data_IF_035679736669
#
_entry.id   IF_035679736669
#
_cell.length_a   1.000
_cell.length_b   1.000
_cell.length_c   1.000
_cell.angle_alpha   90.00
_cell.angle_beta   90.00
_cell.angle_gamma   90.00
#
_symmetry.space_group_name_H-M   'P 1'
#
loop_
_entity.id
_entity.type
_entity.pdbx_description
1 polymer ?
#
# COMPACT_ATOMS: atom_id res chain seq x y z
N UNK A 1 -29.74 20.82 -36.73
CA UNK A 1 -30.03 19.80 -35.87
C UNK A 1 -29.12 18.43 -35.38
N UNK A 2 -28.31 18.37 -36.69
CA UNK A 2 -27.38 17.37 -36.74
C UNK A 2 -26.63 16.86 -36.23
N UNK A 3 -25.81 17.99 -35.90
CA UNK A 3 -24.31 18.37 -35.42
C UNK A 3 -24.20 18.33 -33.62
N UNK A 4 -25.80 18.84 -33.30
CA UNK A 4 -25.55 18.96 -31.69
C UNK A 4 -25.59 17.77 -31.32
N UNK A 5 -26.88 16.92 -31.96
CA UNK A 5 -27.09 15.15 -31.56
C UNK A 5 -25.61 14.55 -31.57
N UNK A 6 -24.96 15.04 -32.51
CA UNK A 6 -23.52 13.93 -32.79
C UNK A 6 -22.55 14.60 -31.33
N UNK A 7 -22.97 15.47 -31.34
CA UNK A 7 -21.92 15.93 -29.85
C UNK A 7 -21.77 15.46 -29.32
N UNK A 8 -23.48 15.74 -28.14
CA UNK A 8 -23.92 14.98 -27.52
C UNK A 8 -23.83 13.83 -26.91
N UNK A 9 -23.72 12.68 -28.17
CA UNK A 9 -24.17 11.51 -28.01
C UNK A 9 -22.66 11.41 -28.43
N UNK A 10 -21.30 11.92 -28.74
CA UNK A 10 -19.79 11.53 -28.46
C UNK A 10 -19.80 12.18 -26.94
N UNK A 11 -20.55 12.99 -25.97
CA UNK A 11 -19.81 13.49 -24.55
C UNK A 11 -20.61 12.33 -23.76
N UNK A 12 -21.96 11.46 -24.14
CA UNK A 12 -22.38 10.40 -23.55
C UNK A 12 -21.71 9.77 -23.51
N UNK A 13 -20.73 8.75 -24.83
CA UNK A 13 -20.28 7.99 -24.76
C UNK A 13 -18.61 8.37 -23.93
N UNK A 14 -17.89 9.08 -24.35
CA UNK A 14 -16.98 9.54 -23.71
C UNK A 14 -17.01 9.33 -22.06
N UNK A 15 -17.78 9.79 -21.17
CA UNK A 15 -18.07 9.58 -19.92
C UNK A 15 -18.22 8.63 -19.55
N UNK A 16 -19.23 7.61 -20.45
CA UNK A 16 -19.14 6.05 -20.05
C UNK A 16 -17.82 5.36 -20.21
N UNK A 17 -17.26 5.71 -21.38
CA UNK A 17 -15.80 5.39 -21.37
C UNK A 17 -14.54 5.65 -20.15
N UNK A 18 -14.78 7.07 -19.36
CA UNK A 18 -14.31 7.44 -18.38
C UNK A 18 -14.50 6.52 -17.27
N UNK A 19 -16.04 6.07 -16.86
CA UNK A 19 -16.80 5.49 -15.75
C UNK A 19 -16.19 3.90 -15.78
N UNK A 20 -16.17 3.46 -16.86
CA UNK A 20 -15.29 2.29 -17.28
C UNK A 20 -13.74 2.00 -17.19
N UNK A 21 -12.92 3.43 -17.45
CA UNK A 21 -11.82 3.82 -17.18
C UNK A 21 -11.64 3.62 -15.43
N UNK A 22 -12.35 4.05 -14.59
CA UNK A 22 -12.20 4.22 -13.14
C UNK A 22 -12.79 2.55 -12.97
N UNK A 23 -13.76 1.74 -13.20
CA UNK A 23 -14.39 0.75 -12.83
C UNK A 23 -13.02 -0.29 -13.06
N UNK A 24 -12.13 -0.26 -14.22
CA UNK A 24 -11.47 -1.20 -14.14
C UNK A 24 -10.01 -0.86 -13.75
N UNK A 25 -9.58 0.23 -12.71
CA UNK A 25 -8.88 0.21 -11.75
C UNK A 25 -9.98 0.00 -10.36
N UNK A 26 -10.87 0.12 -9.91
CA UNK A 26 -11.24 -0.27 -8.87
C UNK A 26 -11.59 -1.68 -8.99
N UNK A 27 -11.86 -2.52 -9.82
CA UNK A 27 -12.37 -3.65 -10.03
C UNK A 27 -10.93 -4.98 -10.22
N UNK A 28 -9.87 -4.05 -10.97
CA UNK A 28 -9.44 -4.86 -11.59
C UNK A 28 -7.84 -4.62 -11.43
N UNK A 29 -7.62 -3.19 -10.80
CA UNK A 29 -6.26 -2.50 -11.00
C UNK A 29 -5.74 -2.46 -12.38
N UNK A 30 -6.36 -2.54 -13.70
CA UNK A 30 -5.81 -2.46 -15.12
C UNK A 30 -5.66 -0.95 -15.29
N UNK A 31 -4.61 -0.42 -15.08
CA UNK A 31 -4.18 1.06 -14.88
C UNK A 31 -3.88 1.06 -16.94
N UNK A 32 -3.59 0.16 -17.26
CA UNK A 32 -3.32 -0.21 -18.74
C UNK A 32 -4.51 0.11 -19.58
N UNK A 33 -5.33 -0.45 -19.44
CA UNK A 33 -6.88 -0.95 -20.05
C UNK A 33 -7.59 0.85 -19.43
N UNK A 34 -7.67 1.45 -18.26
CA UNK A 34 -8.23 2.90 -17.89
C UNK A 34 -7.07 3.75 -18.83
N UNK A 35 -5.95 3.80 -18.82
CA UNK A 35 -5.62 4.66 -19.67
C UNK A 35 -6.02 4.69 -21.12
N UNK A 36 -5.95 3.35 -21.63
CA UNK A 36 -6.61 3.30 -22.99
C UNK A 36 -8.23 3.77 -23.09
N UNK A 37 -8.53 3.57 -22.27
CA UNK A 37 -10.00 3.77 -21.83
C UNK A 37 -10.57 5.24 -21.97
N UNK A 38 -9.97 6.23 -20.93
CA UNK A 38 -9.85 7.38 -21.13
C UNK A 38 -9.36 8.34 -21.97
N UNK A 39 -8.28 7.95 -22.82
CA UNK A 39 -7.38 8.19 -24.20
C UNK A 39 -8.86 7.92 -24.93
N UNK A 40 -9.49 6.99 -25.07
CA UNK A 40 -10.62 6.69 -25.96
C UNK A 40 -11.79 7.77 -25.72
N UNK A 41 -11.86 8.17 -24.77
CA UNK A 41 -12.66 9.03 -23.95
C UNK A 41 -12.58 10.81 -24.10
N UNK A 42 -11.09 10.86 -24.51
CA UNK A 42 -10.52 12.27 -25.17
C UNK A 42 -10.60 12.40 -26.10
N UNK A 43 -10.65 11.42 -26.92
CA UNK A 43 -10.59 11.34 -28.72
C UNK A 43 -11.85 11.68 -28.46
N UNK A 44 -13.25 11.73 -27.78
CA UNK A 44 -14.68 11.80 -28.16
C UNK A 44 -15.23 13.08 -27.92
N UNK A 45 -14.06 13.61 -26.50
CA UNK A 45 -14.03 15.01 -25.97
C UNK A 45 -12.59 15.70 -25.69
N UNK A 46 -12.24 16.05 -26.72
CA UNK A 46 -10.77 16.85 -26.57
C UNK A 46 -10.85 17.76 -25.72
N UNK A 47 -11.71 18.38 -25.63
CA UNK A 47 -11.78 20.32 -24.35
C UNK A 47 -12.65 19.67 -23.76
N UNK A 48 -12.18 18.22 -23.03
CA UNK A 48 -13.24 18.15 -21.21
C UNK A 48 -11.65 18.26 -20.75
N UNK A 49 -11.48 19.13 -20.21
CA UNK A 49 -10.31 19.30 -18.73
C UNK A 49 -10.43 17.98 -17.72
N UNK A 50 -11.49 17.68 -17.15
CA UNK A 50 -11.41 16.55 -16.59
C UNK A 50 -11.18 15.29 -16.79
N UNK A 51 -11.61 15.21 -18.02
CA UNK A 51 -10.72 13.77 -19.05
C UNK A 51 -9.00 13.39 -18.89
N UNK A 52 -8.62 14.87 -18.92
CA UNK A 52 -7.28 15.27 -18.90
C UNK A 52 -6.55 15.01 -17.53
N UNK A 53 -7.32 15.31 -16.37
CA UNK A 53 -7.09 15.50 -15.40
C UNK A 53 -7.14 13.60 -14.85
N UNK A 54 -8.04 13.19 -15.35
CA UNK A 54 -8.49 11.85 -15.01
C UNK A 54 -7.02 10.66 -15.68
N UNK A 55 -6.74 11.61 -17.06
CA UNK A 55 -5.71 10.28 -17.40
C UNK A 55 -4.54 10.48 -16.71
N UNK A 56 -4.36 11.83 -16.10
CA UNK A 56 -3.03 12.09 -15.15
C UNK A 56 -3.20 11.17 -13.93
N UNK A 57 -4.16 10.80 -12.95
CA UNK A 57 -4.38 10.54 -11.92
C UNK A 57 -4.28 8.93 -12.21
N UNK A 58 -4.55 8.41 -13.49
CA UNK A 58 -4.52 6.98 -13.55
C UNK A 58 -3.15 6.63 -14.08
N UNK A 59 -3.09 7.29 -14.96
CA UNK A 59 -0.63 7.86 -15.68
C UNK A 59 -0.09 7.87 -14.06
N UNK A 60 -0.29 8.49 -12.90
CA UNK A 60 0.38 8.59 -11.87
C UNK A 60 -0.15 7.42 -10.66
N UNK A 61 -1.27 6.82 -10.89
CA UNK A 61 -1.27 5.45 -10.24
C UNK A 61 -0.11 4.50 -10.78
N UNK A 62 -0.48 4.22 -12.21
CA UNK A 62 0.75 3.70 -12.86
C UNK A 62 2.39 3.63 -12.22
N UNK A 63 2.38 4.94 -11.68
CA UNK A 63 3.46 5.48 -11.91
C UNK A 63 4.12 5.82 -12.49
N UNK A 64 3.99 6.57 -13.90
CA UNK A 64 4.40 7.35 -14.88
C UNK A 64 3.89 9.13 -14.72
N UNK A 65 4.57 9.32 -13.46
CA UNK A 65 4.91 10.76 -12.92
C UNK A 65 5.15 12.09 -14.03
N UNK A 66 6.00 11.42 -15.43
CA UNK A 66 6.36 12.29 -16.40
C UNK A 66 5.29 12.12 -17.43
N UNK A 67 4.61 11.21 -17.46
CA UNK A 67 3.30 11.24 -18.93
C UNK A 67 1.92 11.90 -17.73
N UNK A 68 1.64 12.06 -16.65
CA UNK A 68 0.84 12.14 -15.82
C UNK A 68 0.93 13.88 -15.78
N UNK A 69 2.01 14.04 -15.71
CA UNK A 69 2.41 16.04 -15.30
C UNK A 69 2.23 16.40 -16.56
N UNK A 70 2.42 15.40 -17.83
CA UNK A 70 2.20 16.21 -19.43
C UNK A 70 0.22 16.42 -19.28
N UNK A 71 -0.31 15.22 -18.77
CA UNK A 71 -1.93 15.06 -18.59
C UNK A 71 -2.26 16.55 -17.86
N UNK A 72 -2.08 16.73 -16.47
CA UNK A 72 -2.39 17.53 -15.80
C UNK A 72 -2.05 19.03 -16.20
N UNK A 73 -0.92 19.21 -17.09
CA UNK A 73 -0.85 20.77 -17.77
C UNK A 73 -1.65 20.73 -19.30
N UNK A 74 -2.56 19.37 -19.80
CA UNK A 74 -2.70 19.68 -20.68
C UNK A 74 -4.20 19.77 -20.22
N UNK A 75 -4.66 19.34 -19.29
CA UNK A 75 -6.24 19.71 -18.38
C UNK A 75 -5.88 21.04 -17.48
N UNK A 76 -4.58 21.99 -17.37
CA UNK A 76 -4.55 23.38 -16.97
C UNK A 76 -4.74 24.37 -18.40
N UNK A 77 -3.68 23.57 -19.36
CA UNK A 77 -4.23 24.61 -20.61
C UNK A 77 -5.91 24.71 -21.10
N UNK A 78 -6.92 23.97 -20.86
CA UNK A 78 -8.05 23.88 -21.10
C UNK A 78 -8.68 24.23 -20.39
N UNK A 79 -8.38 24.46 -18.98
CA UNK A 79 -9.42 25.41 -17.97
C UNK A 79 -7.85 25.86 -16.70
N UNK A 80 -7.96 27.38 -17.18
CA UNK A 80 -7.14 27.85 -16.41
C UNK A 80 -7.67 27.97 -15.01
N UNK A 81 -8.83 27.58 -14.48
CA UNK A 81 -9.39 27.80 -13.23
C UNK A 81 -9.88 26.43 -12.35
N UNK A 82 -8.93 25.27 -13.65
CA UNK A 82 -8.91 23.91 -12.50
C UNK A 82 -8.29 23.12 -11.65
N UNK A 83 -8.16 23.86 -10.39
CA UNK A 83 -7.74 23.97 -9.54
C UNK A 83 -6.74 22.74 -8.83
N UNK A 84 -7.84 21.58 -9.46
CA UNK A 84 -7.32 19.71 -8.60
C UNK A 84 -6.12 19.88 -9.83
N UNK A 85 -6.04 20.16 -11.21
CA UNK A 85 -4.90 19.42 -11.93
C UNK A 85 -3.58 20.67 -11.31
N UNK A 86 -3.90 21.90 -10.89
CA UNK A 86 -2.76 22.45 -10.59
C UNK A 86 -2.26 21.60 -8.72
N UNK A 87 -3.17 21.08 -8.37
CA UNK A 87 -2.59 20.81 -6.63
C UNK A 87 -1.93 19.33 -7.36
N UNK A 88 -2.27 18.53 -8.37
CA UNK A 88 -1.86 17.21 -8.70
C UNK A 88 -0.34 17.43 -9.29
N UNK A 89 -0.31 18.45 -10.36
CA UNK A 89 0.67 18.62 -10.82
C UNK A 89 1.97 19.04 -9.78
N UNK A 90 1.49 20.14 -9.04
CA UNK A 90 2.71 20.73 -7.83
C UNK A 90 2.86 19.32 -6.79
N UNK A 91 1.98 18.29 -6.52
CA UNK A 91 2.61 16.95 -5.55
C UNK A 91 3.57 16.40 -6.67
N UNK A 92 3.25 16.11 -8.07
CA UNK A 92 3.90 15.82 -8.65
C UNK A 92 5.79 16.20 -8.85
N UNK A 93 5.82 17.63 -8.89
CA UNK A 93 6.92 18.90 -8.97
C UNK A 93 7.93 18.06 -7.78
N UNK A 94 7.06 18.42 -6.70
CA UNK A 94 7.63 17.75 -5.35
C UNK A 94 8.41 16.50 -5.08
N UNK A 95 7.30 15.75 -5.80
CA UNK A 95 8.52 14.49 -5.93
C UNK A 95 9.44 14.18 -7.08
N UNK A 96 9.68 15.71 -7.79
CA UNK A 96 10.68 15.30 -8.71
C UNK A 96 12.14 16.67 -7.90
N UNK A 97 11.80 16.95 -7.03
CA UNK A 97 12.40 18.06 -6.01
C UNK A 97 12.29 19.49 -6.67
N UNK A 98 11.83 19.70 -7.10
CA UNK A 98 11.04 21.24 -7.69
C UNK A 98 10.70 21.52 -7.37
N UNK A 99 10.62 22.00 -5.77
CA UNK A 99 10.00 22.56 -4.68
C UNK A 99 9.26 23.94 -4.49
N UNK A 100 9.93 24.87 -5.45
CA UNK A 100 9.68 25.96 -5.75
C UNK A 100 8.45 26.24 -6.73
N UNK A 101 8.55 25.06 -7.99
CA UNK A 101 7.59 25.09 -8.75
C UNK A 101 6.23 24.59 -8.67
N UNK A 102 6.66 23.43 -7.58
CA UNK A 102 5.19 23.14 -6.61
C UNK A 102 4.87 24.02 -5.89
N UNK A 103 5.37 24.92 -5.14
CA UNK A 103 4.86 26.32 -4.17
C UNK A 103 3.92 27.03 -5.41
N UNK A 104 4.64 26.95 -5.93
CA UNK A 104 4.06 28.11 -7.59
C UNK A 104 2.53 27.56 -8.06
N UNK A 105 2.61 26.07 -8.67
CA UNK A 105 1.56 25.72 -8.73
C UNK A 105 0.29 25.31 -7.62
N UNK A 106 0.90 25.24 -6.35
CA UNK A 106 -0.28 25.17 -5.44
C UNK A 106 -0.74 26.57 -5.48
N UNK A 107 -0.08 27.62 -4.92
CA UNK A 107 -0.23 28.96 -5.17
C UNK A 107 -2.05 29.32 -5.74
N UNK A 108 -1.21 28.59 -7.15
CA UNK A 108 -2.68 28.08 -8.14
C UNK A 108 -4.12 27.82 -7.86
N UNK A 109 -3.23 26.16 -7.40
CA UNK A 109 -4.69 25.20 -6.65
C UNK A 109 -5.22 26.26 -5.53
N UNK A 110 -4.73 27.11 -4.79
CA UNK A 110 -5.38 27.85 -3.99
C UNK A 110 -6.34 28.82 -4.20
N UNK A 111 -5.54 29.57 -5.23
CA UNK A 111 -6.61 30.92 -5.87
C UNK A 111 -7.46 30.54 -6.60
N UNK A 112 -7.84 29.61 -7.41
CA UNK A 112 -8.85 28.64 -7.79
C UNK A 112 -9.72 28.01 -6.72
N UNK A 113 -9.56 27.63 -5.42
CA UNK A 113 -10.67 26.86 -4.71
C UNK A 113 -10.01 27.80 -3.01
N UNK A 114 -10.37 28.85 -3.12
CA UNK A 114 -10.05 29.64 -2.03
C UNK A 114 -10.51 29.29 -0.46
N UNK A 115 -11.67 28.22 -0.61
CA UNK A 115 -12.49 27.23 0.64
C UNK A 115 -12.03 26.33 -0.01
N UNK A 116 -10.43 25.41 -0.46
CA UNK A 116 -10.28 24.34 0.02
C UNK A 116 -9.08 24.71 1.43
N UNK A 117 -9.14 23.60 2.66
CA UNK A 117 -7.94 23.77 3.43
C UNK A 117 -7.22 23.36 2.97
N UNK A 118 -7.28 21.63 2.54
CA UNK A 118 -6.76 21.07 1.94
C UNK A 118 -5.26 22.07 1.04
N UNK A 119 -5.62 22.38 0.36
CA UNK A 119 -4.61 23.40 -0.83
C UNK A 119 -3.79 23.97 -0.05
N UNK A 120 -4.00 24.66 1.07
CA UNK A 120 -3.66 25.55 2.12
C UNK A 120 -2.74 25.10 2.71
N UNK A 121 -3.15 24.02 3.54
CA UNK A 121 -2.06 23.22 4.09
C UNK A 121 -1.05 22.51 2.99
N UNK A 122 -1.12 21.92 1.96
CA UNK A 122 -0.34 21.50 1.06
C UNK A 122 0.96 22.84 0.50
N UNK A 123 0.52 24.19 0.34
CA UNK A 123 0.98 25.09 0.21
C UNK A 123 1.91 25.58 1.34
N UNK A 124 1.20 25.45 2.54
CA UNK A 124 2.46 25.69 3.84
C UNK A 124 3.51 24.73 4.08
N UNK A 125 3.11 23.55 3.43
CA UNK A 125 4.28 22.58 3.41
C UNK A 125 5.25 22.65 2.29
N UNK A 126 4.93 23.04 1.35
CA UNK A 126 5.76 23.77 0.25
C UNK A 126 6.54 24.64 0.14
N UNK A 127 6.21 25.72 0.99
CA UNK A 127 6.37 26.89 1.09
C UNK A 127 7.80 26.66 1.90
N UNK A 128 7.68 25.40 2.93
CA UNK A 128 8.55 25.57 4.27
C UNK A 128 9.23 24.40 3.60
N UNK A 129 9.25 23.73 2.68
CA UNK A 129 10.02 23.07 1.76
C UNK A 129 10.94 23.64 0.97
N UNK A 130 10.59 24.66 0.37
CA UNK A 130 11.47 26.04 -0.32
C UNK A 130 12.06 26.87 0.78
N UNK A 131 11.87 26.87 1.91
CA UNK A 131 12.28 27.97 2.52
C UNK A 131 14.18 27.57 3.18
N UNK A 132 13.67 25.76 3.32
CA UNK A 132 14.68 25.06 3.88
C UNK A 132 15.77 24.88 3.08
N UNK A 133 15.21 24.78 1.67
CA UNK A 133 16.02 24.12 0.59
C UNK A 133 16.88 25.45 -0.06
N UNK A 134 16.41 26.61 0.54
CA UNK A 134 17.18 27.87 0.06
C UNK A 134 18.56 28.19 1.64
N UNK A 135 17.99 27.73 3.09
CA UNK A 135 18.92 27.80 3.75
C UNK A 135 19.84 26.34 3.75
N UNK A 136 20.17 25.67 3.39
CA UNK A 136 20.96 24.38 4.39
C UNK A 136 22.64 24.58 3.68
N UNK A 137 23.34 25.18 4.34
CA UNK A 137 24.66 25.20 4.97
C UNK A 137 25.04 23.63 4.42
N UNK A 138 25.83 23.44 3.71
CA UNK A 138 26.56 22.18 3.20
C UNK A 138 26.58 21.30 4.08
N UNK A 139 25.95 19.76 4.11
CA UNK A 139 25.76 19.02 5.34
C UNK A 139 27.40 18.58 5.79
N UNK A 140 27.49 18.76 6.42
CA UNK A 140 28.57 18.21 7.39
C UNK A 140 27.26 16.64 8.85
N UNK A 141 28.03 15.79 8.76
CA UNK A 141 27.10 14.48 8.76
C UNK A 141 26.51 14.79 10.85
N UNK A 142 25.43 14.88 10.86
CA UNK A 142 25.21 14.31 12.08
C UNK A 142 25.41 13.69 13.35
N UNK A 143 25.96 14.15 13.92
CA UNK A 143 26.44 13.26 15.36
C UNK A 143 24.93 12.51 15.36
N UNK A 144 25.35 11.21 15.86
CA UNK A 144 25.05 10.36 16.94
C UNK A 144 23.73 10.70 17.76
N UNK A 145 22.76 11.09 17.93
CA UNK A 145 21.80 11.46 18.77
C UNK A 145 21.26 9.78 19.74
N UNK A 146 21.99 9.89 20.60
CA UNK A 146 21.98 8.68 21.46
C UNK A 146 20.56 7.91 21.97
N UNK A 147 20.81 6.66 21.93
CA UNK A 147 19.60 6.10 22.25
C UNK A 147 19.52 6.49 23.67
N UNK A 148 18.59 6.86 24.20
CA UNK A 148 17.58 7.00 24.99
C UNK A 148 16.68 6.39 25.29
N UNK A 149 16.50 5.27 26.43
CA UNK A 149 14.95 4.78 26.92
C UNK A 149 14.64 3.52 26.22
N UNK A 150 15.01 2.18 26.68
CA UNK A 150 13.97 1.34 26.64
C UNK A 150 12.16 1.76 26.72
N UNK A 151 11.78 1.76 25.61
CA UNK A 151 10.47 2.67 25.86
C UNK A 151 9.48 1.44 26.38
N UNK A 152 9.37 0.61 27.98
CA UNK A 152 8.20 -0.17 27.94
C UNK A 152 6.85 0.36 27.15
N UNK A 153 6.60 0.19 26.67
CA UNK A 153 5.20 0.01 25.96
C UNK A 153 4.18 0.38 27.36
N UNK A 154 3.52 1.51 27.70
CA UNK A 154 3.05 2.03 28.65
C UNK A 154 1.83 1.37 29.09
N UNK A 155 0.85 0.55 28.27
CA UNK A 155 -0.24 0.10 28.14
C UNK A 155 -0.21 -1.41 28.49
N UNK A 156 -1.01 -2.41 29.42
CA UNK A 156 -0.62 -3.63 29.50
C UNK A 156 -1.62 -4.23 28.83
N UNK A 157 -0.89 -4.21 27.36
CA UNK A 157 -2.34 -4.87 26.79
C UNK A 157 -2.94 -6.55 27.18
N UNK A 158 -3.51 -6.91 27.32
CA UNK A 158 -4.29 -8.11 28.08
C UNK A 158 -3.80 -9.28 26.88
N UNK A 159 -3.64 -9.09 25.71
CA UNK A 159 -3.23 -9.81 24.40
C UNK A 159 -1.79 -10.33 24.93
N UNK A 160 -0.69 -9.27 25.38
CA UNK A 160 0.59 -9.06 25.47
C UNK A 160 0.54 -10.36 26.50
N UNK A 161 -0.04 -10.44 27.53
CA UNK A 161 -0.21 -11.11 28.90
C UNK A 161 -0.47 -12.95 28.11
N UNK A 162 -1.54 -12.37 27.24
CA UNK A 162 -2.07 -14.60 26.75
C UNK A 162 -1.30 -14.84 26.11
N UNK A 163 -0.10 -13.83 24.75
CA UNK A 163 0.59 -14.48 24.11
C UNK A 163 1.85 -13.89 24.55
N UNK A 164 2.92 -14.11 25.79
CA UNK A 164 3.66 -13.63 26.29
C UNK A 164 4.92 -14.16 24.79
N UNK A 165 5.08 -15.55 24.61
CA UNK A 165 5.83 -15.58 23.82
C UNK A 165 5.73 -14.81 22.21
N UNK A 166 4.92 -14.33 21.60
CA UNK A 166 4.81 -13.20 20.57
C UNK A 166 5.31 -11.70 20.96
N UNK A 167 4.80 -11.69 22.17
CA UNK A 167 5.45 -10.07 22.36
C UNK A 167 6.78 -10.35 22.62
N UNK A 168 7.42 -11.10 23.58
CA UNK A 168 8.68 -10.86 23.92
C UNK A 168 8.91 -11.20 22.19
N UNK A 169 9.16 -11.81 21.14
CA UNK A 169 9.33 -12.02 20.26
C UNK A 169 9.74 -10.46 18.96
N UNK A 170 7.98 -9.99 19.66
CA UNK A 170 7.80 -8.63 18.84
C UNK A 170 8.80 -7.46 19.42
N UNK A 171 8.98 -7.62 20.81
CA UNK A 171 9.70 -6.66 21.27
C UNK A 171 11.46 -6.73 21.29
N UNK A 172 12.34 -8.27 20.94
CA UNK A 172 13.59 -8.40 20.45
C UNK A 172 14.20 -8.38 18.98
N UNK A 173 12.38 -7.76 18.37
CA UNK A 173 13.27 -7.60 16.77
C UNK A 173 13.88 -6.13 16.42
N UNK A 174 14.88 -6.26 15.57
CA UNK A 174 15.25 -4.76 15.15
C UNK A 174 14.81 -4.12 14.45
N UNK A 175 13.69 -3.20 15.10
CA UNK A 175 12.90 -2.21 14.34
C UNK A 175 13.31 -0.87 13.63
N UNK A 176 14.92 -0.83 14.24
CA UNK A 176 15.28 0.16 13.05
C UNK A 176 15.93 -0.43 12.10
N UNK A 177 16.64 -1.76 11.86
CA UNK A 177 17.26 -2.30 11.02
C UNK A 177 15.60 -2.60 9.92
N UNK A 178 14.66 -3.11 10.35
CA UNK A 178 13.48 -3.50 9.80
C UNK A 178 13.01 -2.16 8.96
N UNK A 179 12.99 -0.85 9.67
CA UNK A 179 12.34 0.29 8.96
C UNK A 179 13.35 0.64 8.22
N UNK A 180 14.88 0.51 8.41
CA UNK A 180 15.74 0.51 7.11
C UNK A 180 15.68 -0.42 5.53
N UNK A 181 15.51 -1.83 5.92
CA UNK A 181 14.99 -2.35 4.73
C UNK A 181 13.60 -2.12 3.99
N UNK A 182 12.71 -1.64 4.78
CA UNK A 182 11.28 -0.83 4.13
C UNK A 182 11.41 0.09 3.40
N UNK A 183 12.64 0.97 3.91
CA UNK A 183 12.66 2.38 3.03
C UNK A 183 13.80 1.89 1.99
N UNK A 184 14.72 0.84 1.89
CA UNK A 184 15.38 0.69 1.01
C UNK A 184 14.71 -0.54 0.36
N UNK A 185 14.07 -1.33 0.29
CA UNK A 185 13.39 -2.77 -0.48
C UNK A 185 12.16 -2.87 -0.32
N UNK A 186 10.92 -1.76 0.80
CA UNK A 186 9.98 -1.92 0.49
C UNK A 186 9.23 -3.19 1.57
N UNK A 187 10.13 -4.21 1.65
CA UNK A 187 9.77 -5.08 2.55
C UNK A 187 10.62 -6.25 3.11
N UNK A 188 10.91 -6.58 4.52
CA UNK A 188 11.84 -7.78 5.05
C UNK A 188 11.45 -8.39 5.74
N UNK A 189 11.92 -9.56 6.01
CA UNK A 189 11.58 -10.61 6.55
C UNK A 189 11.87 -10.91 7.90
N UNK A 190 11.38 -11.38 8.69
CA UNK A 190 11.23 -11.75 10.09
C UNK A 190 11.35 -13.43 10.44
N UNK A 191 12.53 -13.57 10.70
CA UNK A 191 12.25 -14.86 10.90
C UNK A 191 11.58 -15.42 12.05
N UNK A 192 10.92 -16.32 11.80
CA UNK A 192 10.38 -17.26 13.02
C UNK A 192 9.65 -16.31 13.62
N UNK A 193 8.64 -15.45 13.40
CA UNK A 193 7.46 -14.83 14.18
C UNK A 193 6.55 -15.41 14.97
N UNK A 194 6.32 -16.70 14.65
CA UNK A 194 5.65 -17.83 15.40
C UNK A 194 6.13 -18.60 15.25
N UNK A 195 5.79 -19.14 16.66
CA UNK A 195 5.73 -21.53 17.06
C UNK A 195 5.53 -22.00 15.65
N UNK A 196 6.20 -23.29 15.05
CA UNK A 196 5.25 -24.28 14.98
C UNK A 196 4.04 -24.71 15.18
N UNK A 197 4.04 -24.85 16.14
CA UNK A 197 2.69 -25.30 17.25
C UNK A 197 1.77 -23.97 16.52
N UNK A 198 1.84 -23.18 16.98
CA UNK A 198 1.21 -22.26 16.59
C UNK A 198 0.46 -21.87 15.09
N UNK A 199 1.58 -22.26 14.37
CA UNK A 199 0.87 -22.33 12.91
C UNK A 199 0.37 -23.65 12.66
N UNK A 200 0.34 -24.23 13.08
CA UNK A 200 -0.68 -25.47 12.96
C UNK A 200 -1.34 -25.08 13.25
N UNK A 201 -1.97 -24.69 14.72
CA UNK A 201 -3.43 -24.21 15.16
C UNK A 201 -4.09 -23.51 13.80
N UNK A 202 -3.17 -22.66 13.45
CA UNK A 202 -3.56 -21.31 12.56
C UNK A 202 -4.45 -22.21 11.28
N UNK A 203 -3.67 -23.19 10.75
CA UNK A 203 -4.02 -23.55 9.77
C UNK A 203 -5.30 -24.51 9.80
N UNK A 204 -5.31 -25.17 11.01
CA UNK A 204 -6.39 -26.15 11.57
C UNK A 204 -7.75 -25.07 11.51
N UNK A 205 -7.58 -23.63 11.19
CA UNK A 205 -8.77 -22.45 11.37
C UNK A 205 -9.62 -23.04 9.96
N UNK A 206 -8.57 -23.41 9.14
CA UNK A 206 -9.38 -23.37 7.38
C UNK A 206 -10.29 -24.40 7.67
N UNK A 207 -10.60 -25.23 8.43
CA UNK A 207 -11.44 -26.59 8.71
C UNK A 207 -12.89 -25.78 9.23
N UNK A 208 -13.14 -24.62 9.92
CA UNK A 208 -14.09 -24.18 10.78
C UNK A 208 -14.45 -22.68 9.93
N UNK A 209 -15.83 -23.75 8.52
CA UNK A 209 -16.10 -22.15 7.85
C UNK A 209 -16.73 -21.11 9.30
N UNK A 210 -17.41 -21.42 9.98
CA UNK A 210 -18.30 -20.61 11.34
C UNK A 210 -17.20 -18.85 11.06
N UNK A 211 -15.65 -19.52 11.15
CA UNK A 211 -14.46 -18.23 11.47
C UNK A 211 -14.91 -17.55 10.61
N UNK A 212 -15.19 -17.67 9.33
CA UNK A 212 -15.03 -16.69 8.34
C UNK A 212 -16.41 -16.06 7.64
N UNK A 213 -16.09 -14.53 7.12
CA UNK A 213 -17.38 -13.94 7.11
C UNK A 213 -17.08 -14.15 5.49
N UNK A 214 -16.20 -14.36 4.80
CA UNK A 214 -16.01 -14.63 3.33
C UNK A 214 -15.22 -15.41 2.86
N UNK A 215 -15.45 -16.37 2.05
CA UNK A 215 -14.12 -17.34 1.31
C UNK A 215 -14.53 -16.75 -0.21
N UNK A 216 -13.58 -16.66 -0.81
CA UNK A 216 -13.18 -16.49 -1.97
C UNK A 216 -12.49 -17.07 -2.76
N UNK A 217 -13.07 -18.26 -3.79
CA UNK A 217 -12.05 -18.86 -4.38
C UNK A 217 -11.14 -18.57 -5.64
N UNK A 218 -9.99 -18.22 -5.81
CA UNK A 218 -9.90 -17.98 -7.11
C UNK A 218 -9.73 -18.79 -8.27
N UNK A 219 -9.81 -18.82 -9.50
CA UNK A 219 -9.80 -20.39 -10.06
C UNK A 219 -9.15 -19.71 -11.46
N UNK A 220 -7.83 -19.81 -11.77
CA UNK A 220 -7.28 -19.65 -12.90
C UNK A 220 -7.40 -18.29 -13.27
N UNK A 221 -7.58 -17.09 -12.72
CA UNK A 221 -7.33 -16.06 -13.43
C UNK A 221 -6.57 -15.50 -13.06
N UNK A 222 -6.10 -14.64 -14.57
CA UNK A 222 -4.71 -13.78 -14.22
C UNK A 222 -4.23 -13.14 -13.15
N UNK A 223 -5.39 -13.43 -11.98
CA UNK A 223 -5.18 -11.89 -11.06
C UNK A 223 -4.36 -13.48 -9.66
N UNK A 224 -4.63 -14.38 -9.64
CA UNK A 224 -4.12 -15.77 -8.99
C UNK A 224 -5.06 -16.82 -8.79
N UNK A 225 -4.62 -17.86 -8.82
CA UNK A 225 -5.01 -18.85 -8.39
C UNK A 225 -4.87 -19.34 -6.70
N UNK A 226 -6.04 -19.57 -6.18
CA UNK A 226 -5.98 -20.03 -4.61
C UNK A 226 -7.27 -19.78 -3.79
N UNK A 227 -7.28 -20.08 -2.46
CA UNK A 227 -8.48 -19.10 -1.68
C UNK A 227 -8.08 -18.56 -0.63
N UNK A 228 -8.89 -17.42 -0.36
CA UNK A 228 -9.15 -16.80 0.52
C UNK A 228 -9.99 -16.50 1.39
N UNK A 229 -10.08 -16.83 2.60
CA UNK A 229 -10.65 -16.67 3.90
C UNK A 229 -10.60 -15.44 4.64
N UNK A 230 -11.56 -14.68 4.42
CA UNK A 230 -11.60 -13.25 5.01
C UNK A 230 -12.36 -14.19 6.83
N UNK A 231 -11.57 -13.50 7.70
CA UNK A 231 -12.12 -13.38 9.14
C UNK A 231 -13.35 -12.88 9.40
N UNK A 232 -14.31 -13.22 9.81
CA UNK A 232 -15.17 -12.73 10.52
C UNK A 232 -14.88 -11.94 12.19
N UNK A 233 -15.35 -10.91 12.44
CA UNK A 233 -15.20 -10.94 13.87
C UNK A 233 -15.93 -11.56 14.88
N UNK A 234 -16.08 -11.53 16.25
CA UNK A 234 -14.54 -11.17 17.08
C UNK A 234 -13.38 -12.30 16.29
N UNK A 235 -12.17 -11.76 15.69
CA UNK A 235 -11.40 -12.34 15.59
C UNK A 235 -10.57 -13.54 16.29
N UNK A 236 -9.99 -14.35 15.92
CA UNK A 236 -9.42 -15.59 16.80
C UNK A 236 -8.16 -15.31 17.59
N UNK A 237 -8.46 -15.19 18.81
CA UNK A 237 -7.44 -14.69 19.63
C UNK A 237 -5.73 -14.54 19.11
N UNK A 238 -5.42 -15.32 18.92
CA UNK A 238 -3.80 -14.86 18.27
C UNK A 238 -3.78 -13.90 16.91
N UNK A 239 -5.00 -14.14 16.15
CA UNK A 239 -5.01 -13.11 15.15
C UNK A 239 -4.84 -11.94 15.54
N UNK A 240 -5.95 -11.63 16.95
CA UNK A 240 -6.39 -9.98 16.79
C UNK A 240 -5.10 -9.82 18.26
N UNK A 241 -4.40 -10.96 18.63
CA UNK A 241 -3.17 -10.33 19.26
C UNK A 241 -1.74 -10.09 18.34
N UNK A 242 -1.66 -10.63 17.38
CA UNK A 242 -0.70 -10.08 16.24
C UNK A 242 -0.63 -9.07 15.66
N UNK A 243 -2.11 -8.19 15.41
CA UNK A 243 -2.11 -6.72 15.39
C UNK A 243 -2.26 -5.85 16.62
N UNK A 244 -2.90 -6.21 17.91
CA UNK A 244 -2.56 -5.35 18.71
C UNK A 244 -0.99 -5.56 18.83
N UNK A 245 0.01 -6.55 19.36
CA UNK A 245 1.51 -6.56 20.12
C UNK A 245 1.90 -6.22 18.66
N UNK A 246 2.16 -6.05 17.32
CA UNK A 246 3.07 -5.67 15.98
C UNK A 246 2.62 -3.88 16.02
N UNK A 247 0.99 -3.64 16.01
CA UNK A 247 0.92 -1.94 15.14
C UNK A 247 1.17 -1.51 16.21
N UNK A 248 1.86 -1.10 17.61
CA UNK A 248 2.25 0.06 17.98
C UNK A 248 3.89 0.47 17.64
N UNK A 249 4.59 -0.95 17.36
CA UNK A 249 5.60 -1.10 16.68
C UNK A 249 5.89 -0.30 15.06
N UNK A 250 5.03 -0.91 14.33
CA UNK A 250 4.54 -0.37 12.98
C UNK A 250 3.92 1.24 12.96
N UNK A 251 3.30 2.09 13.94
CA UNK A 251 2.81 3.21 14.10
C UNK A 251 3.98 4.21 14.20
N UNK A 252 5.04 3.82 15.16
CA UNK A 252 6.16 4.42 15.08
C UNK A 252 7.09 5.13 13.90
N UNK A 253 7.17 3.41 13.15
CA UNK A 253 7.43 3.67 11.86
C UNK A 253 6.59 4.59 10.95
N UNK A 254 5.49 4.24 10.85
CA UNK A 254 4.83 5.17 9.86
C UNK A 254 4.67 6.60 10.29
N UNK A 255 4.48 6.73 11.44
CA UNK A 255 4.20 8.02 12.19
C UNK A 255 5.94 8.95 11.74
N UNK A 256 6.67 8.13 11.76
CA UNK A 256 7.95 8.50 11.50
C UNK A 256 8.41 9.04 9.83
N UNK A 257 7.67 8.41 8.99
CA UNK A 257 7.85 8.50 7.73
C UNK A 257 6.60 9.69 7.50
N UNK A 258 5.71 9.92 7.85
CA UNK A 258 4.99 10.90 7.98
C UNK A 258 5.53 12.68 8.20
N UNK A 259 6.31 12.22 9.14
CA UNK A 259 7.14 13.71 9.45
C UNK A 259 8.24 13.61 8.52
N UNK A 260 9.19 12.60 8.41
CA UNK A 260 10.05 12.76 6.84
C UNK A 260 9.58 13.67 5.68
N UNK A 261 8.16 13.36 5.72
CA UNK A 261 7.33 13.71 4.83
C UNK A 261 6.77 15.56 4.45
N UNK A 262 7.09 15.83 5.79
CA UNK A 262 6.10 16.98 6.32
C UNK A 262 4.68 16.92 6.69
N UNK A 263 4.05 15.65 6.32
CA UNK A 263 2.66 15.51 6.76
C UNK A 263 2.80 15.69 8.67
N UNK A 264 1.35 16.67 8.90
CA UNK A 264 0.65 16.37 10.32
C UNK A 264 0.28 15.18 11.01
N UNK A 265 -0.55 14.76 10.40
CA UNK A 265 -1.30 13.86 10.85
C UNK A 265 -0.86 12.80 11.07
N UNK A 266 -0.57 11.88 12.34
CA UNK A 266 -0.32 10.61 13.32
C UNK A 266 -1.24 9.64 12.94
N UNK A 267 -0.91 8.82 13.09
CA UNK A 267 -1.61 7.42 13.07
C UNK A 267 -1.65 7.24 14.99
N UNK A 268 -2.74 6.65 15.01
CA UNK A 268 -2.78 6.31 17.07
C UNK A 268 -1.33 5.89 17.29
N UNK A 269 -1.44 5.79 18.37
CA UNK A 269 -0.20 4.89 19.41
C UNK A 269 -0.64 3.26 19.48
N UNK A 270 -2.27 2.96 19.69
CA UNK A 270 -2.57 1.47 19.87
C UNK A 270 -3.87 1.30 18.78
N UNK A 271 -3.77 -0.25 18.52
CA UNK A 271 -4.34 -0.39 17.65
C UNK A 271 -6.12 -0.18 17.84
N UNK A 272 -6.58 -0.19 19.08
CA UNK A 272 -7.42 0.20 19.46
C UNK A 272 -8.32 1.26 19.32
N UNK A 273 -7.30 2.45 19.13
CA UNK A 273 -7.64 4.14 19.11
C UNK A 273 -7.50 4.03 17.72
N UNK A 274 -6.91 2.68 16.76
CA UNK A 274 -6.57 2.92 15.02
C UNK A 274 -8.18 2.64 14.48
N UNK A 275 -8.10 1.30 15.23
CA UNK A 275 -9.82 0.51 15.17
C UNK A 275 -11.06 1.72 15.16
N UNK A 276 -10.69 2.67 15.73
CA UNK A 276 -12.16 3.78 16.62
C UNK A 276 -11.89 4.76 15.26
N UNK A 277 -10.43 4.97 14.43
CA UNK A 277 -10.56 5.75 13.59
C UNK A 277 -11.17 5.06 12.37
N UNK A 278 -10.80 3.89 11.82
CA UNK A 278 -11.18 3.21 10.71
C UNK A 278 -13.33 3.07 11.05
N UNK A 279 -13.79 2.95 12.11
CA UNK A 279 -14.80 2.73 12.27
C UNK A 279 -15.59 3.91 12.07
N UNK A 280 -15.18 5.20 12.40
CA UNK A 280 -15.58 6.30 11.88
C UNK A 280 -15.57 6.96 10.93
N UNK A 281 -14.82 5.84 10.05
CA UNK A 281 -14.78 6.60 8.24
C UNK A 281 -15.59 5.21 7.44
N UNK A 282 -16.04 4.73 8.66
CA UNK A 282 -17.39 3.58 8.49
C UNK A 282 -16.49 2.41 8.07
N UNK A 283 -15.59 1.69 8.42
CA UNK A 283 -14.49 0.92 7.68
C UNK A 283 -14.36 -0.37 8.68
N UNK A 284 -15.53 -0.83 8.97
CA UNK A 284 -15.64 -1.77 10.34
C UNK A 284 -15.46 -3.60 9.99
N UNK A 285 -14.91 -3.73 8.78
CA UNK A 285 -15.35 -5.11 8.80
C UNK A 285 -13.35 -5.57 8.89
N UNK A 286 -13.57 -6.69 9.32
CA UNK A 286 -11.90 -7.34 9.70
C UNK A 286 -11.15 -7.70 8.50
N UNK A 287 -10.29 -7.16 8.63
CA UNK A 287 -8.95 -7.60 7.37
C UNK A 287 -8.22 -8.67 7.77
N UNK A 288 -7.90 -9.32 8.43
CA UNK A 288 -7.61 -10.70 8.02
C UNK A 288 -7.77 -11.62 7.74
N UNK A 289 -6.57 -11.86 6.94
CA UNK A 289 -7.20 -13.55 5.93
C UNK A 289 -6.49 -14.86 6.14
N UNK A 290 -7.32 -15.83 5.91
CA UNK A 290 -6.26 -17.15 5.80
C UNK A 290 -6.38 -17.73 4.30
N UNK A 291 -5.00 -17.50 3.42
CA UNK A 291 -4.49 -18.19 2.56
C UNK A 291 -4.37 -19.18 2.11
N UNK A 292 -4.54 -20.13 1.43
CA UNK A 292 -4.36 -21.09 1.19
C UNK A 292 -4.32 -21.52 -0.52
N UNK A 293 -3.21 -22.44 -1.15
CA UNK A 293 -2.65 -22.38 -2.08
C UNK A 293 -2.02 -23.85 -2.37
N UNK A 294 -2.39 -24.38 -3.59
CA UNK A 294 -2.07 -25.62 -3.93
C UNK A 294 -0.95 -25.78 -5.09
N UNK A 295 0.07 -26.83 -5.40
CA UNK A 295 0.61 -26.59 -6.47
C UNK A 295 -0.12 -25.91 -7.75
N UNK A 296 0.80 -24.97 -8.41
CA UNK A 296 -0.03 -24.36 -9.58
C UNK A 296 -0.36 -23.31 -9.08
N UNK A 297 -0.95 -22.66 -7.66
CA UNK A 297 -1.48 -21.55 -7.30
C UNK A 297 -0.61 -20.47 -7.06
N UNK A 298 -0.68 -19.35 -6.99
CA UNK A 298 -0.08 -17.89 -7.30
C UNK A 298 -0.77 -16.78 -7.19
N UNK A 299 0.01 -15.66 -6.56
CA UNK A 299 -0.60 -14.39 -6.66
C UNK A 299 -0.01 -13.11 -7.05
N UNK A 300 -0.77 -12.85 -8.46
CA UNK A 300 -0.32 -11.66 -9.17
C UNK A 300 0.17 -10.42 -8.16
N UNK A 301 0.71 -9.78 -9.16
CA UNK A 301 1.06 -8.35 -8.34
C UNK A 301 0.50 -7.54 -8.43
N UNK A 302 -0.36 -7.14 -7.41
CA UNK A 302 -1.29 -5.77 -6.80
C UNK A 302 -1.21 -5.02 -6.04
N UNK A 303 -2.30 -4.22 -5.49
CA UNK A 303 -1.90 -3.42 -4.81
C UNK A 303 -3.10 -3.36 -3.99
N UNK A 304 -3.16 -3.26 -2.41
CA UNK A 304 -4.33 -3.55 -1.26
C UNK A 304 -4.58 -1.57 -1.26
N UNK A 305 -5.22 -1.38 -1.98
CA UNK A 305 -5.91 0.28 -1.59
C UNK A 305 -7.17 0.27 -1.83
N UNK A 306 -7.62 -0.25 -0.36
CA UNK A 306 -9.43 0.04 -0.02
C UNK A 306 -9.43 0.96 0.76
N UNK A 307 -10.58 1.79 0.95
CA UNK A 307 -11.01 2.47 2.49
C UNK A 307 -10.58 3.96 2.38
N UNK A 308 -10.86 4.66 3.08
CA UNK A 308 -10.32 6.14 3.49
C UNK A 308 -8.96 5.77 4.33
N UNK A 309 -9.63 5.14 5.21
CA UNK A 309 -8.21 5.53 6.18
C UNK A 309 -7.20 3.91 5.76
N UNK A 310 -6.16 4.24 5.83
CA UNK A 310 -5.34 3.51 5.17
C UNK A 310 -4.06 3.09 6.47
N UNK A 311 -3.50 2.10 6.35
CA UNK A 311 -2.19 1.86 7.07
C UNK A 311 -0.95 1.43 6.10
N UNK A 312 -0.28 2.11 6.53
CA UNK A 312 0.76 1.42 5.16
C UNK A 312 2.10 0.31 4.92
N UNK A 313 1.85 0.12 6.03
CA UNK A 313 2.17 -1.56 6.24
C UNK A 313 1.76 -2.74 6.66
N UNK A 314 1.75 -3.77 6.07
CA UNK A 314 1.27 -5.14 6.17
C UNK A 314 2.06 -6.69 6.29
N UNK A 315 1.38 -7.43 7.02
CA UNK A 315 2.63 -8.72 7.10
C UNK A 315 1.62 -9.89 6.84
N UNK A 316 2.48 -10.95 5.98
CA UNK A 316 2.13 -12.21 5.71
C UNK A 316 3.06 -12.97 6.06
N UNK A 317 1.90 -13.69 7.07
CA UNK A 317 2.88 -14.99 7.87
C UNK A 317 2.93 -16.39 7.23
N UNK A 318 3.85 -17.13 7.10
CA UNK A 318 3.94 -18.64 6.82
C UNK A 318 3.70 -19.56 7.35
N UNK A 319 2.45 -20.45 7.11
CA UNK A 319 1.85 -21.29 8.41
C UNK A 319 2.58 -22.77 7.79
N UNK A 320 2.75 -23.05 6.64
CA UNK A 320 3.58 -24.41 6.20
C UNK A 320 4.85 -24.64 5.98
N UNK A 321 5.14 -25.38 6.62
CA UNK A 321 6.90 -26.25 6.26
C UNK A 321 7.15 -25.74 4.94
N UNK A 322 8.81 -25.28 4.26
CA UNK A 322 8.65 -25.23 3.62
C UNK A 322 10.00 -26.87 2.59
N UNK A 323 9.79 -26.93 1.71
CA UNK A 323 10.41 -28.09 1.58
C UNK A 323 12.09 -27.25 1.34
N UNK A 324 13.22 -27.84 1.60
CA UNK A 324 14.56 -27.98 0.91
C UNK A 324 14.67 -28.56 -0.16
N UNK A 325 15.32 -28.17 -1.24
CA UNK A 325 15.51 -28.83 -2.23
C UNK A 325 16.22 -29.79 -2.55
N UNK A 326 17.42 -29.71 -1.10
CA UNK A 326 18.37 -30.99 -1.24
C UNK A 326 18.32 -32.21 -0.09
N UNK A 327 16.89 -32.08 0.55
CA UNK A 327 16.59 -33.61 1.73
C UNK A 327 15.28 -33.69 1.37
N UNK A 328 14.55 -33.82 -0.08
CA UNK A 328 13.25 -34.10 0.08
C UNK A 328 12.70 -35.57 -0.20
N UNK A 329 13.11 -36.26 0.93
CA UNK A 329 12.17 -37.92 1.45
C UNK A 329 10.84 -37.11 0.88
N UNK A 330 9.71 -38.45 0.14
CA UNK A 330 9.17 -38.33 -0.24
C UNK A 330 7.63 -38.27 0.73
N UNK A 331 8.43 -38.31 2.16
CA UNK A 331 6.82 -38.14 3.09
C UNK A 331 7.04 -36.73 3.40
N UNK A 332 7.80 -35.96 3.06
CA UNK A 332 7.64 -34.33 3.11
C UNK A 332 6.56 -33.22 3.13
N UNK A 333 5.86 -32.98 3.72
CA UNK A 333 5.03 -32.34 3.67
C UNK A 333 4.71 -31.09 3.21
N UNK A 334 5.87 -30.61 3.46
CA UNK A 334 6.05 -28.61 2.60
C UNK A 334 5.95 -28.39 1.15
N UNK A 335 5.85 -27.49 1.26
CA UNK A 335 5.74 -26.90 0.01
C UNK A 335 6.97 -26.64 -0.75
N UNK A 336 7.05 -25.81 -2.11
CA UNK A 336 7.95 -25.36 -3.18
C UNK A 336 7.54 -24.25 -3.83
N UNK A 337 8.36 -23.70 -4.11
CA UNK A 337 8.14 -22.15 -4.88
C UNK A 337 7.05 -21.09 -3.87
N UNK A 338 6.25 -20.67 -4.24
CA UNK A 338 5.46 -19.63 -3.79
C UNK A 338 6.04 -18.35 -2.54
N UNK A 339 7.64 -17.81 -3.53
CA UNK A 339 8.32 -16.65 -2.76
C UNK A 339 7.62 -15.28 -2.63
N UNK A 340 7.34 -14.40 -1.62
CA UNK A 340 6.82 -13.23 -1.71
C UNK A 340 7.78 -12.55 -2.72
N UNK A 341 6.67 -11.67 -3.52
CA UNK A 341 7.18 -10.68 -4.42
C UNK A 341 7.08 -9.63 -4.25
N UNK A 342 8.15 -8.80 -5.09
CA UNK A 342 7.56 -7.21 -4.21
C UNK A 342 8.08 -6.07 -5.19
N UNK A 343 7.69 -5.40 -6.42
CA UNK A 343 8.44 -4.26 -6.55
C UNK A 343 7.78 -2.85 -7.07
N UNK A 344 8.66 -1.68 -7.02
CA UNK A 344 8.40 -0.57 -6.97
C UNK A 344 8.31 -0.52 -8.59
N UNK A 345 6.72 0.67 -8.54
CA UNK A 345 6.18 0.70 -10.37
C UNK A 345 6.80 2.72 -10.23
N UNK A 346 7.17 2.07 -11.84
CA UNK A 346 6.91 1.29 -12.95
C UNK A 346 8.07 0.32 -12.90
N UNK A 347 7.84 -1.14 -12.82
CA UNK A 347 8.78 -2.30 -13.02
C UNK A 347 9.29 -1.92 -14.21
N UNK A 348 10.85 -1.80 -14.53
CA UNK A 348 11.25 -1.18 -15.71
C UNK A 348 11.67 -2.82 -16.26
N UNK A 349 12.32 -3.25 -15.42
CA UNK A 349 12.53 -5.05 -15.57
C UNK A 349 12.05 -6.02 -14.82
N UNK A 350 11.89 -6.96 -15.22
CA UNK A 350 11.66 -8.67 -13.93
C UNK A 350 12.63 -8.36 -13.24
N UNK A 351 14.01 -8.39 -13.60
CA UNK A 351 15.12 -8.32 -12.46
C UNK A 351 14.55 -7.33 -11.34
N UNK A 352 13.68 -6.06 -11.32
CA UNK A 352 13.35 -5.17 -10.26
C UNK A 352 12.89 -5.84 -9.33
N UNK A 353 12.48 -7.26 -9.70
CA UNK A 353 11.32 -8.37 -8.55
C UNK A 353 12.56 -8.26 -7.69
N UNK A 354 12.00 -8.06 -6.27
CA UNK A 354 12.38 -8.66 -5.09
C UNK A 354 11.56 -10.16 -5.12
N UNK A 355 12.47 -10.90 -4.39
CA UNK A 355 12.23 -12.00 -4.40
C UNK A 355 12.01 -12.21 -2.69
N UNK A 356 11.58 -12.95 -1.91
CA UNK A 356 11.31 -13.56 -0.11
C UNK A 356 11.10 -14.90 -0.12
N UNK A 357 11.84 -15.63 0.12
CA UNK A 357 12.14 -17.34 0.22
C UNK A 357 11.64 -17.14 2.04
N UNK A 358 10.44 -17.16 2.47
CA UNK A 358 9.76 -17.33 3.75
C UNK A 358 9.30 -18.31 3.61
N UNK A 359 9.52 -19.24 5.05
CA UNK A 359 9.23 -20.62 5.65
C UNK A 359 8.36 -20.81 6.77
N UNK A 360 8.52 -21.82 7.71
CA UNK A 360 7.47 -21.78 8.19
C UNK A 360 7.49 -21.07 10.05
N UNK A 361 6.22 -20.29 9.98
CA UNK A 361 6.33 -19.17 11.09
C UNK A 361 7.12 -17.75 10.71
N UNK A 362 7.72 -18.13 9.67
CA UNK A 362 8.26 -16.37 8.90
C UNK A 362 7.34 -15.53 8.75
N UNK A 363 7.80 -14.71 9.03
CA UNK A 363 6.79 -13.28 8.65
C UNK A 363 7.72 -12.21 7.23
N UNK A 364 6.71 -11.58 6.27
CA UNK A 364 7.41 -10.70 5.93
C UNK A 364 6.39 -9.86 6.02
N UNK A 365 7.42 -8.19 6.41
CA UNK A 365 6.65 -7.11 6.79
C UNK A 365 6.76 -6.50 5.11
N UNK A 366 6.10 -5.85 4.81
CA UNK A 366 5.73 -4.85 3.50
C UNK A 366 4.81 -3.92 3.19
N UNK A 367 5.40 -2.97 2.31
CA UNK A 367 4.73 -1.97 2.24
C UNK A 367 3.29 -2.14 1.47
N UNK A 368 1.78 -1.55 1.60
CA UNK A 368 1.04 -2.18 1.11
C UNK A 368 0.92 -1.58 0.01
N UNK A 369 0.87 -0.46 -0.45
CA UNK A 369 0.58 0.75 -1.69
C UNK A 369 1.85 1.27 -2.14
N UNK A 370 2.38 1.61 -1.34
CA UNK A 370 3.81 2.87 -1.91
C UNK A 370 4.58 2.69 -0.08
N UNK A 371 6.36 2.86 -0.70
CA UNK A 371 7.44 2.61 0.30
C UNK A 371 7.98 4.38 0.36
N UNK A 372 8.30 4.72 1.72
CA UNK A 372 9.07 5.62 1.42
C UNK A 372 10.42 5.66 0.62
N UNK A 373 11.05 6.52 0.15
CA UNK A 373 11.84 6.42 -0.70
C UNK A 373 12.62 7.79 -0.96
N UNK A 374 14.09 7.92 -0.93
CA UNK A 374 14.58 9.35 -0.76
C UNK A 374 15.17 9.32 -2.58
N UNK A 375 14.77 10.04 -3.07
CA UNK A 375 15.23 10.27 -4.52
C UNK A 375 15.58 11.97 -4.66
N UNK A 376 16.92 11.90 -5.44
CA UNK A 376 17.77 13.58 -5.69
C UNK A 376 17.43 13.86 -3.70
N UNK A 377 17.75 13.52 -3.00
CA UNK A 377 17.68 13.84 -1.56
C UNK A 377 16.83 14.07 -0.61
N UNK A 378 15.62 14.18 -1.28
CA UNK A 378 13.93 14.09 -0.73
C UNK A 378 13.43 12.85 -0.41
N UNK A 379 12.93 12.80 0.81
CA UNK A 379 11.70 11.67 0.67
C UNK A 379 10.36 11.91 -0.10
N UNK A 380 10.17 11.13 -0.74
CA UNK A 380 8.58 10.68 -1.53
C UNK A 380 8.03 9.20 -1.71
N UNK A 381 6.67 9.53 -1.53
CA UNK A 381 5.93 7.59 -1.81
C UNK A 381 6.78 7.17 -3.20
N UNK A 382 6.85 5.99 -3.33
CA UNK A 382 6.94 5.50 -4.67
C UNK A 382 6.15 4.15 -4.45
N UNK A 383 5.15 4.46 -5.06
CA UNK A 383 3.88 3.43 -5.63
C UNK A 383 5.00 1.97 -5.30
N UNK A 384 4.19 0.65 -4.86
CA UNK A 384 4.73 -0.87 -5.08
C UNK A 384 3.33 -1.15 -5.40
N UNK A 385 3.75 -3.18 -5.80
CA UNK A 385 3.25 -3.63 -5.69
C UNK A 385 3.77 -5.42 -5.03
N UNK A 386 2.81 -6.09 -4.99
CA UNK A 386 3.53 -7.21 -4.02
C UNK A 386 2.53 -8.60 -4.44
N UNK A 387 3.08 -9.32 -4.17
CA UNK A 387 2.21 -10.49 -5.10
C UNK A 387 2.99 -12.04 -4.72
N UNK A 388 2.93 -13.22 -5.02
CA UNK A 388 3.62 -14.32 -4.49
C UNK A 388 3.31 -15.29 -6.07
N UNK A 389 4.49 -15.54 -6.34
CA UNK A 389 5.12 -16.89 -7.08
C UNK A 389 4.38 -17.93 -7.49
N UNK A 390 4.02 -18.76 -8.11
CA UNK A 390 3.72 -19.99 -8.18
C UNK A 390 4.45 -21.07 -6.98
N UNK A 391 3.16 -21.85 -6.56
CA UNK A 391 3.54 -22.92 -6.05
C UNK A 391 4.29 -24.15 -6.72
N UNK A 392 5.04 -24.68 -6.79
CA UNK A 392 5.98 -25.41 -7.59
C UNK A 392 5.20 -27.07 -7.44
N UNK A 393 5.11 -27.28 -5.97
CA UNK A 393 4.56 -28.52 -4.99
C UNK A 393 4.06 -28.11 -3.92
N UNK A 394 3.15 -29.27 -3.07
CA UNK A 394 2.57 -29.30 -1.86
C UNK A 394 1.56 -27.87 -1.66
N UNK A 395 1.57 -27.98 -0.34
CA UNK A 395 0.32 -26.74 -0.57
C UNK A 395 1.35 -26.13 0.95
N UNK A 396 0.59 -24.59 0.25
CA UNK A 396 1.00 -23.57 1.10
C UNK A 396 -0.25 -22.63 2.09
N UNK A 397 0.06 -22.55 3.16
CA UNK A 397 -1.03 -21.68 3.92
C UNK A 397 -0.25 -20.49 4.29
N UNK A 398 -1.05 -19.32 4.31
CA UNK A 398 0.07 -18.23 5.17
C UNK A 398 -1.76 -17.26 5.93
N UNK A 399 -0.87 -16.43 6.86
CA UNK A 399 -2.05 -15.23 7.13
C UNK A 399 -1.79 -14.19 7.05
N UNK A 400 -2.38 -13.65 6.40
CA UNK A 400 -2.33 -12.49 5.68
C UNK A 400 -3.28 -11.21 6.98
N UNK A 401 -2.10 -10.32 6.85
CA UNK A 401 -2.60 -9.23 8.52
C UNK A 401 -2.25 -7.61 7.81
N UNK A 402 -3.37 -7.36 7.42
CA UNK A 402 -3.86 -5.87 6.87
C UNK A 402 -4.12 -5.05 8.32
N UNK A 403 -3.62 -3.90 8.52
CA UNK A 403 -3.43 -3.34 9.64
C UNK A 403 -4.86 -2.40 9.53
N UNK A 404 -5.50 -1.86 8.64
CA UNK A 404 -6.87 -1.18 8.47
C UNK A 404 -7.85 -2.23 8.49
N UNK A 405 -9.26 -1.93 8.43
CA UNK A 405 -10.37 -2.25 8.39
C UNK A 405 -11.21 -1.63 6.99
N UNK A 406 -12.16 -3.30 6.44
CA UNK A 406 -12.58 -2.38 5.05
C UNK A 406 -14.18 -2.07 5.81
N UNK A 407 -14.65 -1.24 4.43
CA UNK A 407 -16.54 -0.81 4.63
C UNK A 407 -17.28 -2.26 4.83
#
# INVERSE_FOLDING_TARGET
MNAKKKRDKARRRARKLAQQAWDSIDDVENFDLAVKLVRRAIELAPGNPQLRNDEGLMLQQSGDDAQAAEAFQAAISLAPDFAEAYAHLAAIRVRQGCVEEAAALQIEAVRHAAGSESYRHSLAAYQALAGKASNAPPVASAPDAGATDSGRCPFGDARRTEFPDLAARVDALDWPGLENLLIGQGCALIGRLLQPGRCADLRGLAEQPALFAKTVVMNKSRFGEGVYRYFRAPLPPVVDAIRRIVYPRLAVIANAWRRRLGESDSYPATWEEFRVQCAEAGQTTPTPLLLSYEAGGFNALHRDIRGEVFFPLQLVIVLSPRRDSEHADAEDVGFAGGEFLFCDIPERKKTDRRSIAAGLGDAVLFCTAARLARVGGVYGWRPVKHGMDRITHGSRYALGIPFHEYE
#
